data_IF_943308350137
#
_entry.id   IF_943308350137
#
_cell.length_a   1.000
_cell.length_b   1.000
_cell.length_c   1.000
_cell.angle_alpha   90.00
_cell.angle_beta   90.00
_cell.angle_gamma   90.00
#
_symmetry.space_group_name_H-M   'P 1'
#
loop_
_entity.id
_entity.type
_entity.pdbx_description
1 polymer ?
#
# COMPACT_ATOMS: atom_id res chain seq x y z
N UNK A 1 62.72 27.70 28.35
CA UNK A 1 62.41 27.76 26.93
C UNK A 1 61.27 27.05 26.94
N UNK A 2 59.98 27.99 27.40
CA UNK A 2 58.89 27.32 26.90
C UNK A 2 57.98 27.87 25.91
N UNK A 3 57.99 27.01 24.94
CA UNK A 3 57.25 26.91 23.65
C UNK A 3 55.62 27.08 23.78
N UNK A 4 54.94 28.52 23.78
CA UNK A 4 53.45 28.50 24.34
C UNK A 4 52.83 28.30 22.95
N UNK A 5 52.33 26.77 23.07
CA UNK A 5 50.96 26.48 21.59
C UNK A 5 50.18 27.64 22.16
N UNK A 6 49.83 28.72 21.20
CA UNK A 6 48.74 29.63 21.04
C UNK A 6 47.89 28.81 19.82
N UNK A 7 46.96 28.43 20.60
CA UNK A 7 45.67 27.90 19.55
C UNK A 7 45.07 28.66 19.12
N UNK A 8 44.94 28.94 18.17
CA UNK A 8 44.31 29.85 17.28
C UNK A 8 42.91 29.54 17.57
N UNK A 9 41.80 30.03 17.91
CA UNK A 9 40.76 29.87 18.12
C UNK A 9 40.06 30.01 16.47
N UNK A 10 39.07 28.69 16.28
CA UNK A 10 38.19 28.35 15.17
C UNK A 10 37.99 29.31 15.27
N UNK A 11 36.98 30.16 13.93
CA UNK A 11 36.48 31.16 13.66
C UNK A 11 34.94 30.73 13.24
N UNK A 12 34.11 29.75 12.97
CA UNK A 12 33.62 28.85 12.96
C UNK A 12 32.30 29.62 14.11
N UNK A 13 30.76 30.08 13.89
CA UNK A 13 30.25 29.99 14.88
C UNK A 13 29.57 28.79 15.52
N UNK A 14 29.53 29.00 16.94
CA UNK A 14 29.04 27.64 17.91
C UNK A 14 28.23 26.83 17.83
N UNK A 15 27.08 27.22 16.56
CA UNK A 15 26.34 26.48 16.46
C UNK A 15 26.28 25.39 15.02
N UNK A 16 27.28 25.89 14.16
CA UNK A 16 27.74 24.81 13.42
C UNK A 16 28.81 23.69 14.06
N UNK A 17 29.51 23.87 15.40
CA UNK A 17 30.38 22.97 15.67
C UNK A 17 29.23 21.82 16.40
N UNK A 18 27.84 21.91 16.89
CA UNK A 18 26.94 20.98 17.33
C UNK A 18 26.33 20.80 16.15
N UNK A 19 26.56 21.14 15.50
CA UNK A 19 25.66 20.31 13.91
C UNK A 19 26.86 19.38 13.44
N UNK A 20 28.00 19.75 12.83
CA UNK A 20 28.90 18.88 12.52
C UNK A 20 29.41 17.37 13.72
N UNK A 21 29.25 17.65 14.92
CA UNK A 21 29.08 17.01 15.98
C UNK A 21 28.20 16.15 16.11
N UNK A 22 26.72 16.38 15.93
CA UNK A 22 25.61 15.54 15.80
C UNK A 22 26.08 14.50 13.83
N UNK A 23 26.34 15.31 12.91
CA UNK A 23 26.21 14.78 11.73
C UNK A 23 27.58 13.90 11.40
N UNK A 24 28.53 13.70 12.41
CA UNK A 24 29.48 12.76 12.63
C UNK A 24 29.17 11.87 13.57
N UNK A 25 28.49 11.76 14.33
CA UNK A 25 27.83 10.97 15.42
C UNK A 25 27.09 9.80 14.76
N UNK A 26 25.77 10.62 14.00
CA UNK A 26 25.14 9.71 12.91
C UNK A 26 26.01 9.16 11.84
N UNK A 27 27.08 9.71 11.29
CA UNK A 27 27.53 9.01 10.56
C UNK A 27 28.56 7.65 11.10
N UNK A 28 28.77 7.84 12.12
CA UNK A 28 29.29 6.79 12.35
C UNK A 28 28.30 5.84 13.12
N UNK A 29 27.50 6.33 13.99
CA UNK A 29 26.03 5.49 13.25
C UNK A 29 26.20 4.20 12.35
N UNK A 30 25.86 4.95 11.81
CA UNK A 30 25.83 4.07 10.40
C UNK A 30 26.81 3.54 9.91
N UNK A 31 27.55 3.79 10.08
CA UNK A 31 28.83 2.98 10.12
C UNK A 31 28.67 1.69 10.76
N UNK A 32 28.76 1.94 11.73
CA UNK A 32 28.65 0.87 12.96
C UNK A 32 27.98 -0.30 12.61
N UNK A 33 26.61 0.07 12.66
CA UNK A 33 24.93 0.09 12.44
C UNK A 33 24.69 -0.44 11.75
N UNK A 34 24.88 0.04 10.59
CA UNK A 34 24.49 0.63 9.24
C UNK A 34 23.76 -0.68 8.57
N UNK A 35 24.42 -1.80 8.91
CA UNK A 35 23.27 -3.39 8.48
C UNK A 35 22.18 -3.24 8.92
N UNK A 36 22.41 -3.11 9.99
CA UNK A 36 21.31 -3.36 11.34
C UNK A 36 20.12 -2.67 10.88
N UNK A 37 20.59 -1.31 10.57
CA UNK A 37 20.15 -0.04 10.45
C UNK A 37 18.87 -0.34 8.96
N UNK A 38 19.98 -0.68 8.14
CA UNK A 38 19.21 -1.68 6.80
C UNK A 38 17.92 -2.43 7.23
N UNK A 39 18.16 -3.45 7.62
CA UNK A 39 17.73 -4.27 8.21
C UNK A 39 16.54 -4.04 8.47
N UNK A 40 16.46 -3.43 9.71
CA UNK A 40 15.47 -2.78 10.63
C UNK A 40 14.71 -1.92 9.75
N UNK A 41 14.92 -0.81 8.84
CA UNK A 41 14.46 -0.04 8.14
C UNK A 41 13.52 -1.13 6.75
N UNK A 42 14.64 -2.11 6.11
CA UNK A 42 13.36 -2.54 4.94
C UNK A 42 12.50 -3.46 5.78
N UNK A 43 12.99 -4.12 7.18
CA UNK A 43 11.98 -4.81 7.97
C UNK A 43 10.34 -4.29 7.93
N UNK A 44 11.08 -3.04 8.45
CA UNK A 44 9.51 -1.98 8.95
C UNK A 44 8.51 -1.92 7.59
N UNK A 45 9.19 -1.41 6.51
CA UNK A 45 8.64 -0.69 5.19
C UNK A 45 8.19 -2.17 5.16
N UNK A 46 8.28 -3.26 5.06
CA UNK A 46 7.65 -4.29 4.52
C UNK A 46 6.83 -4.93 5.36
N UNK A 47 6.94 -4.53 6.43
CA UNK A 47 5.80 -4.76 7.69
C UNK A 47 4.50 -3.58 7.54
N UNK A 48 4.74 -2.48 6.39
CA UNK A 48 3.64 -1.85 6.24
C UNK A 48 4.23 -0.25 7.10
N UNK A 49 5.10 -0.63 7.87
CA UNK A 49 5.58 1.11 8.01
C UNK A 49 5.81 2.12 7.03
N UNK A 50 5.22 3.58 7.33
CA UNK A 50 5.29 4.07 6.33
C UNK A 50 6.82 5.05 6.80
N UNK A 51 7.91 3.88 6.36
CA UNK A 51 9.45 4.34 6.36
C UNK A 51 10.22 3.72 5.00
N UNK A 52 10.39 4.81 4.26
CA UNK A 52 10.90 4.25 3.07
C UNK A 52 12.42 3.77 3.10
N UNK A 53 12.34 2.67 2.41
CA UNK A 53 13.56 2.00 2.27
C UNK A 53 14.48 2.18 1.12
N UNK A 54 14.08 2.10 0.23
CA UNK A 54 14.44 3.09 -1.27
C UNK A 54 15.97 3.79 -1.04
N UNK A 55 15.88 4.52 -0.17
CA UNK A 55 16.69 5.83 -0.36
C UNK A 55 17.82 5.57 0.92
N UNK A 56 17.15 4.43 1.98
CA UNK A 56 17.92 4.25 2.79
C UNK A 56 19.30 3.04 1.89
N UNK A 57 18.79 1.94 1.11
CA UNK A 57 19.76 1.46 0.12
C UNK A 57 20.24 2.34 -0.66
N UNK A 58 19.61 3.24 -1.57
CA UNK A 58 20.90 3.91 -2.57
C UNK A 58 21.59 4.54 -1.64
N UNK A 59 21.57 5.33 -0.44
CA UNK A 59 22.62 6.08 0.08
C UNK A 59 24.05 4.59 0.85
N UNK A 60 23.46 3.75 1.22
CA UNK A 60 23.95 2.47 1.45
C UNK A 60 25.03 2.07 0.27
N UNK A 61 24.23 1.94 -0.73
CA UNK A 61 25.12 1.53 -2.10
C UNK A 61 26.07 2.58 -2.51
N UNK A 62 26.24 3.89 -2.13
CA UNK A 62 26.61 4.85 -2.31
C UNK A 62 27.97 4.61 -1.29
N UNK A 63 27.53 4.59 -0.20
CA UNK A 63 28.61 3.99 1.01
C UNK A 63 29.30 2.92 0.58
N UNK A 64 29.16 1.82 -0.24
CA UNK A 64 29.68 0.70 -0.68
C UNK A 64 30.95 0.91 -1.84
N UNK A 65 30.22 1.76 -2.73
CA UNK A 65 31.16 2.27 -3.93
C UNK A 65 32.91 3.31 -2.58
N UNK A 66 32.61 3.37 -1.38
CA UNK A 66 33.86 4.01 -1.11
C UNK A 66 34.47 3.32 -0.01
N UNK A 67 33.96 1.93 -0.09
CA UNK A 67 34.52 0.58 0.69
C UNK A 67 33.87 1.05 2.43
N UNK A 68 33.23 1.66 2.82
CA UNK A 68 32.61 1.94 3.88
C UNK A 68 31.43 0.68 4.48
N UNK A 69 31.18 0.15 3.77
CA UNK A 69 30.19 -1.03 3.85
C UNK A 69 30.45 -2.27 2.49
N UNK A 70 29.91 -3.08 2.61
CA UNK A 70 30.07 -4.70 2.06
C UNK A 70 28.64 -4.15 0.83
N UNK A 71 28.50 -4.67 -0.26
CA UNK A 71 27.42 -4.41 -1.13
C UNK A 71 26.65 -5.99 -0.51
N UNK A 72 26.98 -6.48 -0.38
CA UNK A 72 26.99 -8.11 -0.34
C UNK A 72 26.11 -8.65 1.00
N UNK A 73 26.69 -7.66 1.91
CA UNK A 73 25.98 -7.56 3.06
C UNK A 73 24.38 -6.73 3.00
N UNK A 74 24.62 -5.90 2.55
CA UNK A 74 23.43 -5.05 2.49
C UNK A 74 22.62 -5.66 1.85
N UNK A 75 23.07 -6.65 0.92
CA UNK A 75 21.80 -7.18 -0.16
C UNK A 75 21.39 -8.09 0.74
N UNK A 76 22.09 -8.81 1.21
CA UNK A 76 21.98 -10.11 2.36
C UNK A 76 20.80 -9.64 3.15
N UNK A 77 20.99 -8.62 4.50
CA UNK A 77 20.28 -8.23 5.01
C UNK A 77 19.02 -7.69 4.76
N UNK A 78 18.81 -6.83 3.50
CA UNK A 78 17.78 -6.47 2.76
C UNK A 78 16.77 -7.78 2.10
N UNK A 79 17.57 -8.63 1.39
CA UNK A 79 16.44 -9.57 1.21
C UNK A 79 16.41 -10.46 2.31
N UNK A 80 16.71 -10.77 3.65
CA UNK A 80 16.94 -11.91 4.99
C UNK A 80 15.38 -10.75 5.04
N UNK A 81 15.37 -9.40 5.63
CA UNK A 81 14.09 -8.90 6.12
C UNK A 81 12.70 -8.57 5.99
N UNK A 82 13.38 -8.44 4.18
CA UNK A 82 12.12 -8.58 3.21
C UNK A 82 11.43 -9.88 3.49
N UNK A 83 12.51 -11.24 3.17
CA UNK A 83 11.49 -12.46 3.47
C UNK A 83 11.08 -12.42 4.80
N UNK A 84 11.36 -12.63 5.98
CA UNK A 84 10.55 -12.52 6.80
C UNK A 84 9.60 -11.59 6.99
N UNK A 85 9.57 -10.53 6.23
CA UNK A 85 8.20 -9.53 6.82
C UNK A 85 7.20 -10.08 5.77
N UNK A 86 7.48 -10.41 4.48
CA UNK A 86 6.76 -11.20 3.51
C UNK A 86 6.00 -12.81 3.77
N UNK A 87 7.03 -13.26 4.24
CA UNK A 87 6.65 -14.15 4.71
C UNK A 87 5.81 -14.34 5.68
N UNK A 88 6.07 -13.83 6.66
CA UNK A 88 4.59 -13.34 7.50
C UNK A 88 3.29 -13.12 7.47
N UNK A 89 3.67 -12.43 6.55
CA UNK A 89 1.98 -11.64 4.99
C UNK A 89 1.61 -13.17 4.81
N UNK A 90 2.40 -13.74 4.09
CA UNK A 90 2.02 -14.89 3.15
C UNK A 90 1.56 -15.90 4.14
N UNK A 91 2.07 -16.22 5.53
CA UNK A 91 1.17 -17.48 6.59
C UNK A 91 -0.17 -16.61 7.02
N UNK A 92 -0.57 -15.27 7.15
CA UNK A 92 -1.44 -14.67 7.78
C UNK A 92 -2.29 -14.64 6.75
N UNK A 93 -2.11 -14.48 5.51
CA UNK A 93 -3.10 -14.45 4.41
C UNK A 93 -3.40 -16.14 3.76
N UNK A 94 -2.42 -16.80 4.21
CA UNK A 94 -3.20 -18.37 4.48
C UNK A 94 -3.91 -18.68 5.12
N UNK A 95 -3.77 -18.21 6.85
CA UNK A 95 -4.17 -18.53 7.95
C UNK A 95 -5.88 -17.79 8.17
N UNK A 96 -6.18 -16.55 7.08
CA UNK A 96 -6.83 -15.79 7.65
C UNK A 96 -7.90 -15.81 6.32
N UNK A 97 -7.26 -15.82 5.01
CA UNK A 97 -8.06 -15.71 3.79
C UNK A 97 -7.61 -14.40 3.48
N UNK A 98 -8.98 -13.83 2.48
CA UNK A 98 -9.20 -12.31 2.13
C UNK A 98 -9.48 -11.60 3.50
N UNK A 99 -9.57 -12.03 4.77
CA UNK A 99 -10.40 -11.02 5.68
C UNK A 99 -8.85 -10.24 5.78
N UNK A 100 -7.64 -10.77 6.23
CA UNK A 100 -6.30 -9.98 6.47
C UNK A 100 -5.95 -9.26 5.44
N UNK A 101 -6.53 -8.74 3.84
CA UNK A 101 -6.52 -8.49 3.05
C UNK A 101 -7.73 -7.36 2.72
N UNK A 102 -8.72 -7.27 3.48
CA UNK A 102 -9.60 -6.25 3.61
C UNK A 102 -9.17 -5.34 4.69
N UNK A 103 -8.54 -5.92 5.79
CA UNK A 103 -7.73 -5.19 6.91
C UNK A 103 -6.88 -4.40 6.70
N UNK A 104 -5.73 -5.06 5.84
CA UNK A 104 -4.72 -4.25 5.42
C UNK A 104 -4.97 -3.20 4.29
N UNK A 105 -5.94 -3.30 3.71
CA UNK A 105 -6.59 -2.45 2.38
C UNK A 105 -7.18 -0.79 3.27
N UNK A 106 -7.63 -1.37 4.01
CA UNK A 106 -8.74 -0.59 5.52
C UNK A 106 -7.60 0.66 5.25
N UNK A 107 -6.55 0.31 5.85
CA UNK A 107 -5.45 1.10 6.72
C UNK A 107 -4.95 1.76 5.56
N UNK A 108 -4.78 0.98 4.05
CA UNK A 108 -3.95 1.64 3.03
C UNK A 108 -4.69 3.48 2.77
N UNK A 109 -4.13 4.10 2.11
CA UNK A 109 -4.51 5.53 1.79
C UNK A 109 -5.55 5.30 0.27
N UNK A 110 -5.28 4.32 -0.45
CA UNK A 110 -6.29 4.00 -1.30
C UNK A 110 -6.97 2.51 -1.37
N UNK A 111 -8.04 2.55 -0.36
CA UNK A 111 -8.16 1.38 -0.26
C UNK A 111 -8.98 0.41 -1.54
N UNK A 112 -9.60 0.99 -2.57
CA UNK A 112 -10.40 0.66 -3.60
C UNK A 112 -9.35 0.41 -4.36
N UNK A 113 -8.37 0.86 -4.98
CA UNK A 113 -7.52 0.18 -5.46
C UNK A 113 -6.41 -0.52 -5.33
N UNK A 114 -6.28 -1.14 -4.23
CA UNK A 114 -6.14 -1.97 -3.18
C UNK A 114 -5.96 -3.18 -3.44
N UNK A 115 -7.14 -3.73 -3.63
CA UNK A 115 -7.57 -5.13 -3.03
C UNK A 115 -7.66 -5.27 -5.04
N UNK A 116 -8.19 -4.61 -5.67
CA UNK A 116 -8.83 -5.01 -6.90
C UNK A 116 -7.29 -5.01 -7.70
N UNK A 117 -6.98 -3.86 -7.94
CA UNK A 117 -6.08 -3.71 -8.87
C UNK A 117 -4.71 -4.65 -8.66
N UNK A 118 -4.47 -4.88 -7.13
CA UNK A 118 -3.63 -6.48 -6.79
C UNK A 118 -4.83 -7.52 -7.41
N UNK A 119 -5.92 -7.94 -7.18
CA UNK A 119 -6.22 -9.17 -7.36
C UNK A 119 -5.90 -9.29 -9.10
N UNK A 120 -6.43 -8.66 -9.54
CA UNK A 120 -6.48 -8.50 -10.76
C UNK A 120 -4.68 -8.34 -11.70
N UNK A 121 -4.13 -8.25 -11.32
CA UNK A 121 -2.83 -8.74 -11.62
C UNK A 121 -2.10 -9.81 -11.23
N UNK A 122 -2.55 -10.04 -9.72
CA UNK A 122 -2.04 -10.96 -9.17
C UNK A 122 -3.12 -12.89 -10.30
N UNK A 123 -3.98 -12.23 -10.92
CA UNK A 123 -4.64 -13.72 -11.28
C UNK A 123 -4.17 -13.28 -12.97
N UNK A 124 -3.69 -12.41 -13.24
CA UNK A 124 -2.86 -12.39 -14.45
C UNK A 124 -1.79 -13.61 -14.37
N UNK A 125 -0.52 -12.69 -13.49
CA UNK A 125 0.51 -13.01 -13.92
C UNK A 125 0.61 -14.16 -12.80
N UNK A 126 0.45 -14.37 -11.23
CA UNK A 126 0.25 -15.34 -10.71
C UNK A 126 1.50 -14.81 -9.58
N UNK A 127 2.30 -15.92 -9.10
CA UNK A 127 3.38 -15.86 -8.22
C UNK A 127 4.60 -14.85 -9.05
N UNK A 128 4.40 -14.98 -10.14
CA UNK A 128 5.60 -13.67 -11.24
C UNK A 128 5.35 -12.34 -10.71
N UNK A 129 3.86 -11.89 -10.11
CA UNK A 129 3.64 -10.58 -10.18
C UNK A 129 4.58 -9.92 -9.15
N UNK A 130 5.05 -11.11 -8.02
CA UNK A 130 5.94 -10.75 -6.86
C UNK A 130 7.08 -10.13 -6.94
N UNK A 131 7.87 -10.61 -8.58
CA UNK A 131 8.99 -9.72 -9.15
C UNK A 131 9.12 -9.09 -9.23
N UNK A 132 8.11 -8.13 -9.43
CA UNK A 132 7.43 -6.75 -9.67
C UNK A 132 7.24 -6.05 -8.33
N UNK A 133 6.57 -6.85 -7.69
CA UNK A 133 5.27 -6.19 -6.63
C UNK A 133 5.91 -4.72 -5.77
N UNK A 134 7.50 -5.00 -5.42
CA UNK A 134 8.26 -4.17 -4.66
C UNK A 134 8.40 -3.07 -5.31
N UNK A 135 8.36 -3.23 -6.11
CA UNK A 135 8.36 -1.12 -7.14
C UNK A 135 7.03 -0.75 -7.18
N UNK A 136 6.33 -1.25 -6.38
CA UNK A 136 4.50 -0.74 -6.60
C UNK A 136 4.31 -0.56 -5.48
N UNK A 137 3.86 0.92 -5.01
CA UNK A 137 3.45 0.89 -3.86
C UNK A 137 2.14 0.49 -3.51
N UNK A 138 1.99 -0.33 -2.20
CA UNK A 138 0.47 -0.69 -1.93
C UNK A 138 0.55 -2.22 -2.22
N UNK A 139 0.85 -2.41 -3.60
CA UNK A 139 1.00 -3.76 -3.96
C UNK A 139 1.90 -4.44 -3.08
N UNK A 140 2.88 -4.18 -2.67
CA UNK A 140 4.20 -4.86 -2.48
C UNK A 140 3.61 -5.44 -0.69
N UNK A 141 2.57 -4.67 -0.10
CA UNK A 141 2.37 -5.42 1.32
C UNK A 141 1.43 -6.42 1.44
N UNK A 142 0.39 -6.17 -0.27
CA UNK A 142 -1.07 -6.88 -0.18
C UNK A 142 -0.71 -8.06 -0.92
N UNK A 143 0.35 -8.02 -2.14
CA UNK A 143 0.50 -9.79 -2.95
C UNK A 143 1.11 -10.49 -1.79
N UNK A 144 2.43 -10.62 -0.60
CA UNK A 144 2.51 -11.68 0.15
C UNK A 144 1.06 -12.30 0.89
N UNK A 145 0.18 -11.98 1.64
CA UNK A 145 -0.77 -12.53 1.85
C UNK A 145 -2.05 -12.83 0.89
N UNK A 146 -2.30 -12.58 0.04
CA UNK A 146 -2.64 -12.76 -1.41
C UNK A 146 -2.16 -13.86 -1.77
N UNK A 147 -1.07 -14.05 -2.14
CA UNK A 147 -0.61 -15.60 -2.34
C UNK A 147 -0.54 -16.50 -1.76
N UNK A 148 -0.80 -16.26 -0.07
CA UNK A 148 -1.20 -17.15 1.01
C UNK A 148 -2.09 -17.57 0.88
N UNK A 149 -3.43 -16.25 0.89
CA UNK A 149 -4.62 -16.49 0.73
C UNK A 149 -5.38 -17.51 -0.58
N UNK A 150 -4.75 -17.41 -1.98
CA UNK A 150 -4.86 -18.56 -2.56
C UNK A 150 -4.35 -19.38 -2.84
N UNK A 151 -3.68 -20.06 -1.94
CA UNK A 151 -3.26 -21.40 -1.62
C UNK A 151 -2.06 -22.00 -2.37
N UNK A 152 -1.20 -20.83 -2.80
CA UNK A 152 -0.06 -21.09 -3.72
C UNK A 152 1.23 -21.66 -2.72
N UNK A 153 2.14 -22.64 -3.44
CA UNK A 153 3.07 -23.27 -2.30
C UNK A 153 3.95 -22.26 -1.50
N UNK A 154 4.41 -22.73 -0.60
CA UNK A 154 5.58 -21.90 0.30
C UNK A 154 6.83 -21.84 -0.48
N UNK A 155 7.22 -22.83 -1.18
CA UNK A 155 8.57 -22.68 -1.87
C UNK A 155 8.19 -22.03 -2.84
N UNK A 156 7.20 -22.31 -3.61
CA UNK A 156 7.32 -21.26 -4.80
C UNK A 156 7.25 -19.79 -4.63
N UNK A 157 6.29 -19.76 -3.71
CA UNK A 157 6.62 -17.86 -2.79
C UNK A 157 7.73 -17.48 -2.41
N UNK A 158 8.67 -18.48 -1.60
CA UNK A 158 9.59 -18.06 -1.10
C UNK A 158 10.58 -17.76 -2.45
N UNK A 159 10.78 -18.41 -3.51
CA UNK A 159 11.85 -18.55 -5.00
C UNK A 159 11.43 -17.27 -5.54
N UNK A 160 9.91 -16.87 -5.75
CA UNK A 160 9.38 -15.85 -6.44
C UNK A 160 9.94 -14.22 -5.34
N UNK A 161 9.46 -14.33 -4.09
CA UNK A 161 9.32 -13.23 -3.67
C UNK A 161 11.06 -12.67 -3.22
N UNK A 162 11.97 -14.07 -2.88
CA UNK A 162 13.52 -13.79 -2.64
C UNK A 162 14.04 -12.95 -3.85
N UNK A 163 13.40 -13.68 -5.30
CA UNK A 163 14.13 -13.08 -6.54
C UNK A 163 14.13 -11.98 -7.05
N UNK A 164 12.22 -11.36 -6.16
CA UNK A 164 11.74 -9.96 -6.02
C UNK A 164 12.63 -8.74 -5.16
N UNK A 165 13.07 -9.62 -4.07
CA UNK A 165 13.43 -8.51 -3.00
C UNK A 165 15.09 -8.92 -3.49
N UNK A 166 15.63 -9.26 -4.54
CA UNK A 166 17.09 -9.57 -4.94
C UNK A 166 17.02 -7.99 -5.51
N UNK A 167 16.04 -8.53 -6.91
CA UNK A 167 16.39 -7.01 -8.09
C UNK A 167 15.70 -5.77 -7.64
N UNK A 168 15.11 -5.77 -6.66
CA UNK A 168 14.06 -4.29 -5.94
C UNK A 168 15.91 -3.72 -4.94
N UNK A 169 15.69 -4.39 -4.02
CA UNK A 169 17.31 -4.48 -3.29
C UNK A 169 18.46 -3.84 -4.16
N UNK A 170 18.82 -4.77 -5.29
CA UNK A 170 19.82 -4.89 -6.37
C UNK A 170 19.93 -3.99 -7.03
N UNK A 171 18.70 -3.25 -7.07
CA UNK A 171 18.54 -2.36 -8.40
C UNK A 171 18.49 -0.87 -7.48
N UNK A 172 18.44 -0.59 -6.36
CA UNK A 172 18.65 -0.05 -5.64
C UNK A 172 19.96 0.53 -4.85
N UNK A 173 20.74 -0.46 -4.65
CA UNK A 173 21.95 -0.24 -4.49
C UNK A 173 23.25 -0.19 -5.72
N UNK A 174 22.52 -0.66 -6.77
CA UNK A 174 23.42 -0.31 -7.73
C UNK A 174 23.03 0.58 -8.27
N UNK A 175 21.89 1.90 -8.14
CA UNK A 175 21.51 2.87 -8.25
C UNK A 175 22.33 3.96 -7.40
N UNK A 176 22.39 3.79 -6.13
CA UNK A 176 23.08 4.17 -5.30
C UNK A 176 25.24 4.20 -5.26
N UNK A 177 25.51 3.33 -6.14
CA UNK A 177 26.49 3.11 -6.37
C UNK A 177 26.76 3.57 -7.90
N UNK A 178 26.50 3.99 -8.93
CA UNK A 178 26.27 4.37 -10.47
C UNK A 178 26.17 5.95 -9.86
N UNK A 179 25.40 6.43 -8.78
CA UNK A 179 25.58 8.06 -8.35
C UNK A 179 25.70 8.49 -7.48
N UNK A 180 26.88 7.62 -7.19
CA UNK A 180 27.62 8.27 -5.76
C UNK A 180 28.14 9.52 -5.40
N UNK A 181 28.63 9.82 -6.43
CA UNK A 181 29.05 11.39 -7.07
C UNK A 181 28.04 12.34 -6.62
N UNK A 182 26.80 12.24 -7.12
CA UNK A 182 25.61 13.22 -7.07
C UNK A 182 24.93 13.13 -5.31
N UNK A 183 24.79 11.94 -4.78
CA UNK A 183 24.54 11.27 -3.41
C UNK A 183 25.54 12.14 -2.57
N UNK A 184 26.75 12.38 -2.95
CA UNK A 184 27.90 12.51 -1.95
C UNK A 184 27.18 14.52 -1.95
N UNK A 185 27.48 14.71 -3.49
CA UNK A 185 27.13 16.43 -3.29
C UNK A 185 26.03 16.57 -2.58
N UNK A 186 24.91 15.74 -2.79
CA UNK A 186 22.82 16.10 -1.98
C UNK A 186 23.67 16.18 -0.34
N UNK A 187 24.39 15.16 0.24
CA UNK A 187 24.68 15.03 1.81
C UNK A 187 25.29 15.92 1.71
N UNK A 188 26.22 16.35 0.85
CA UNK A 188 27.19 17.54 1.26
C UNK A 188 26.34 19.34 1.31
N UNK A 189 25.17 19.42 0.47
CA UNK A 189 24.71 20.32 0.37
C UNK A 189 23.53 20.15 1.32
N UNK A 190 22.94 19.32 2.16
CA UNK A 190 22.17 18.96 3.39
C UNK A 190 22.83 19.15 4.13
N UNK A 191 24.23 18.95 4.47
CA UNK A 191 25.23 18.98 5.32
C UNK A 191 25.21 20.92 5.63
N UNK A 192 25.46 21.64 4.89
CA UNK A 192 26.05 23.24 4.68
C UNK A 192 24.73 23.95 4.86
N UNK A 193 23.24 23.13 4.50
CA UNK A 193 21.97 23.54 5.21
C UNK A 193 21.46 23.79 6.33
N UNK A 194 22.42 22.80 7.37
CA UNK A 194 21.91 22.48 8.20
C UNK A 194 20.69 21.79 8.45
N UNK A 195 20.56 21.42 10.02
CA UNK A 195 19.19 21.26 10.32
C UNK A 195 17.95 21.29 9.64
N UNK A 196 17.88 22.71 9.61
CA UNK A 196 16.53 23.28 8.74
C UNK A 196 16.32 22.46 7.60
N UNK A 197 17.22 22.46 6.63
CA UNK A 197 16.88 21.28 5.48
C UNK A 197 15.89 20.00 5.88
N UNK A 198 16.14 19.13 6.77
CA UNK A 198 15.27 18.40 7.26
C UNK A 198 14.42 18.41 7.82
N UNK A 199 14.07 19.83 8.60
CA UNK A 199 13.11 20.07 9.13
C UNK A 199 11.88 20.50 8.28
N UNK A 200 12.05 21.15 7.50
CA UNK A 200 11.27 21.67 6.09
C UNK A 200 10.63 20.31 5.21
N UNK A 201 11.66 19.49 5.05
CA UNK A 201 11.22 17.98 4.12
C UNK A 201 10.61 17.19 5.21
N UNK A 202 10.64 17.15 6.46
CA UNK A 202 9.76 16.53 7.21
C UNK A 202 8.21 17.23 7.34
N UNK A 203 8.57 18.14 7.14
CA UNK A 203 7.45 19.21 7.17
C UNK A 203 6.49 18.93 6.34
N UNK A 204 6.98 19.33 4.96
CA UNK A 204 6.36 18.92 4.07
C UNK A 204 5.54 17.68 3.47
N UNK A 205 6.39 16.45 3.92
CA UNK A 205 6.11 15.10 4.35
C UNK A 205 4.81 14.54 4.77
N UNK A 206 4.86 15.70 6.15
CA UNK A 206 3.54 15.69 7.54
C UNK A 206 2.45 16.37 6.68
N UNK A 207 2.89 17.41 6.26
CA UNK A 207 1.44 18.25 5.35
C UNK A 207 1.11 17.27 4.10
N UNK A 208 1.70 16.74 3.30
CA UNK A 208 1.64 15.93 1.84
C UNK A 208 0.00 14.65 2.63
N UNK A 209 0.88 14.07 3.43
CA UNK A 209 0.44 13.08 4.24
C UNK A 209 -1.25 13.25 4.91
N UNK A 210 -0.90 14.94 5.65
CA UNK A 210 -2.50 15.12 6.20
C UNK A 210 -3.26 15.69 5.20
N UNK A 211 -3.23 16.23 4.10
CA UNK A 211 -3.63 16.15 2.66
C UNK A 211 -4.42 15.53 2.44
N UNK A 212 -3.62 14.45 1.84
CA UNK A 212 -4.15 13.00 1.46
C UNK A 212 -5.30 13.03 2.44
N UNK A 213 -4.82 12.60 3.78
CA UNK A 213 -5.53 11.90 4.92
C UNK A 213 -7.44 12.65 5.24
N UNK A 214 -7.09 13.94 5.16
CA UNK A 214 -8.18 14.80 4.87
C UNK A 214 -8.78 14.88 3.63
N UNK A 215 -8.58 14.65 2.49
CA UNK A 215 -9.06 13.93 0.89
C UNK A 215 -10.25 12.77 1.36
N UNK A 216 -9.01 11.84 1.77
CA UNK A 216 -9.43 10.59 2.66
C UNK A 216 -11.16 10.43 2.97
N UNK A 217 -10.70 11.11 4.13
CA UNK A 217 -11.59 11.58 5.21
C UNK A 217 -13.37 11.95 4.96
N UNK A 218 -13.00 12.87 3.76
CA UNK A 218 -13.98 14.01 2.99
C UNK A 218 -14.80 12.73 2.36
N UNK A 219 -14.04 12.11 1.72
CA UNK A 219 -14.24 10.96 0.65
C UNK A 219 -15.75 10.11 0.96
N UNK A 220 -14.95 9.67 2.26
CA UNK A 220 -15.72 8.38 2.91
C UNK A 220 -17.10 9.67 3.49
N UNK A 221 -16.82 10.41 4.10
CA UNK A 221 -18.35 11.51 4.77
C UNK A 221 -18.75 11.21 3.33
N UNK A 222 -18.64 11.95 2.34
CA UNK A 222 -20.10 11.82 1.16
C UNK A 222 -20.23 10.52 0.79
N UNK A 223 -19.51 9.22 0.43
CA UNK A 223 -19.89 8.28 0.65
C UNK A 223 -21.23 7.74 1.47
N UNK A 224 -20.66 7.96 2.61
CA UNK A 224 -21.87 7.65 3.98
C UNK A 224 -23.29 7.93 3.61
N UNK A 225 -23.49 8.97 3.18
CA UNK A 225 -24.60 10.01 2.94
C UNK A 225 -25.84 9.06 1.83
N UNK A 226 -25.12 8.40 1.04
CA UNK A 226 -25.61 8.10 -0.04
C UNK A 226 -26.18 6.30 0.29
N UNK A 227 -25.54 6.03 1.34
CA UNK A 227 -26.13 4.34 0.90
C UNK A 227 -27.30 3.66 1.67
N UNK A 228 -27.58 2.76 0.83
CA UNK A 228 -28.44 1.89 1.58
C UNK A 228 -28.26 1.38 2.42
N UNK A 229 -29.24 0.86 3.66
CA UNK A 229 -28.85 -0.15 4.86
C UNK A 229 -29.57 -1.68 4.01
N UNK A 230 -29.17 -2.55 4.71
CA UNK A 230 -29.12 -4.02 4.34
C UNK A 230 -31.27 -4.34 4.64
N UNK A 231 -31.27 -4.08 5.48
CA UNK A 231 -32.96 -3.92 6.39
C UNK A 231 -33.51 -3.21 5.23
N UNK A 232 -33.25 -2.09 4.74
CA UNK A 232 -34.00 -1.10 3.82
C UNK A 232 -34.43 -1.50 2.24
N UNK A 233 -32.97 -2.02 2.02
CA UNK A 233 -32.93 -3.00 1.14
C UNK A 233 -33.95 -3.93 1.11
N UNK A 234 -34.16 -4.83 1.85
CA UNK A 234 -34.77 -5.89 2.34
C UNK A 234 -36.68 -6.12 2.35
N UNK A 235 -36.44 -4.43 2.80
CA UNK A 235 -37.89 -4.18 3.11
C UNK A 235 -38.54 -3.75 1.69
N UNK A 236 -37.70 -2.92 0.70
CA UNK A 236 -37.95 -2.87 -0.65
C UNK A 236 -38.57 -4.03 -1.32
N UNK A 237 -37.40 -4.96 -1.69
CA UNK A 237 -37.69 -6.26 -2.07
C UNK A 237 -39.14 -6.95 -1.68
N UNK A 238 -39.27 -6.89 -0.12
CA UNK A 238 -40.77 -7.25 0.30
C UNK A 238 -41.86 -6.68 0.13
N UNK A 239 -41.79 -5.37 -0.66
CA UNK A 239 -43.18 -4.47 -0.44
C UNK A 239 -43.42 -4.60 -2.56
N UNK A 240 -42.35 -5.90 -3.09
CA UNK A 240 -42.69 -6.20 -4.35
C UNK A 240 -41.86 -4.58 -5.28
N UNK A 241 -40.77 -3.94 -4.45
CA UNK A 241 -40.19 -2.96 -5.42
C UNK A 241 -38.90 -3.86 -5.65
N UNK A 242 -39.02 -3.27 -7.31
CA UNK A 242 -37.55 -3.97 -7.89
C UNK A 242 -36.29 -3.31 -8.23
N UNK A 243 -35.36 -2.90 -7.64
CA UNK A 243 -34.54 -2.06 -7.77
C UNK A 243 -33.20 -3.00 -8.38
N UNK A 244 -32.55 -2.43 -9.16
CA UNK A 244 -31.70 -3.01 -10.12
C UNK A 244 -30.51 -3.03 -9.25
N UNK A 245 -30.54 -4.68 -8.59
CA UNK A 245 -29.18 -5.00 -7.23
C UNK A 245 -28.31 -5.57 -8.07
N UNK A 246 -26.94 -4.89 -8.28
CA UNK A 246 -25.67 -5.07 -8.99
C UNK A 246 -24.56 -5.59 -8.07
N UNK A 247 -23.89 -6.59 -8.81
CA UNK A 247 -22.91 -7.06 -7.77
C UNK A 247 -21.26 -6.50 -8.19
N UNK A 248 -20.45 -5.99 -8.12
CA UNK A 248 -19.20 -5.46 -8.27
C UNK A 248 -18.75 -5.63 -8.02
N UNK A 249 -18.37 -7.38 -7.17
CA UNK A 249 -17.23 -7.88 -7.27
C UNK A 249 -16.32 -8.35 -7.83
N UNK A 250 -14.91 -8.96 -7.27
CA UNK A 250 -13.92 -9.05 -8.25
C UNK A 250 -14.47 -10.39 -8.34
N UNK A 251 -13.88 -11.24 -9.80
CA UNK A 251 -14.11 -12.52 -10.42
C UNK A 251 -13.33 -13.45 -9.28
N UNK A 252 -12.35 -13.06 -8.39
CA UNK A 252 -11.58 -13.71 -7.77
C UNK A 252 -12.49 -14.13 -6.07
N UNK A 253 -12.63 -12.68 -5.86
CA UNK A 253 -14.13 -12.22 -4.48
C UNK A 253 -15.06 -13.54 -4.60
N UNK A 254 -15.64 -13.68 -6.16
CA UNK A 254 -16.71 -14.09 -6.13
C UNK A 254 -16.34 -15.79 -5.96
N UNK A 255 -15.26 -16.44 -6.68
CA UNK A 255 -15.03 -17.08 -6.65
C UNK A 255 -14.68 -18.26 -4.92
N UNK A 256 -14.17 -17.09 -4.07
CA UNK A 256 -13.92 -17.56 -2.85
C UNK A 256 -15.29 -17.04 -2.18
N UNK A 257 -16.36 -16.40 -2.41
CA UNK A 257 -17.78 -16.24 -1.51
C UNK A 257 -18.75 -16.55 -2.80
N UNK A 258 -18.91 -17.94 -3.15
CA UNK A 258 -20.06 -17.61 -4.40
C UNK A 258 -21.61 -17.45 -4.05
N UNK A 259 -21.70 -17.45 -3.08
CA UNK A 259 -22.83 -16.16 -2.60
C UNK A 259 -23.65 -15.16 -2.89
N UNK A 260 -24.50 -14.73 -3.40
CA UNK A 260 -24.95 -13.56 -4.11
C UNK A 260 -26.35 -13.00 -3.14
N UNK A 261 -26.93 -12.08 -3.44
CA UNK A 261 -28.51 -11.19 -3.16
C UNK A 261 -28.99 -11.58 -4.42
N UNK A 262 -29.82 -12.43 -3.96
CA UNK A 262 -31.51 -12.77 -4.46
C UNK A 262 -31.64 -11.78 -6.18
N UNK A 263 -31.59 -12.63 -7.01
CA UNK A 263 -31.47 -11.52 -8.51
C UNK A 263 -30.66 -10.94 -8.86
N UNK A 264 -28.79 -10.46 -8.05
CA UNK A 264 -27.90 -9.77 -8.19
C UNK A 264 -27.73 -10.07 -9.89
N UNK A 265 -27.77 -8.67 -11.17
CA UNK A 265 -27.00 -8.53 -11.62
C UNK A 265 -25.48 -8.84 -11.43
N UNK A 266 -24.81 -9.70 -11.92
CA UNK A 266 -22.95 -9.69 -11.78
C UNK A 266 -22.31 -9.00 -13.10
N UNK A 267 -21.81 -7.76 -12.65
CA UNK A 267 -21.16 -6.88 -13.21
C UNK A 267 -19.83 -6.66 -13.60
N UNK A 268 -18.58 -6.50 -14.27
CA UNK A 268 -17.84 -6.57 -13.99
C UNK A 268 -17.71 -4.59 -14.15
N UNK A 269 -16.55 -4.39 -12.96
CA UNK A 269 -16.84 -2.72 -12.68
C UNK A 269 -16.87 -2.06 -14.03
N UNK A 270 -15.89 -2.15 -15.24
CA UNK A 270 -15.71 -1.50 -15.94
C UNK A 270 -16.41 -1.60 -17.05
N UNK A 271 -17.12 -2.38 -17.26
CA UNK A 271 -18.31 -2.88 -17.97
C UNK A 271 -19.85 -2.33 -17.44
N UNK A 272 -20.00 -1.92 -15.90
CA UNK A 272 -21.67 -1.49 -15.62
C UNK A 272 -21.38 -0.67 -16.60
N UNK A 273 -21.59 0.67 -17.16
CA UNK A 273 -21.94 1.51 -17.82
C UNK A 273 -22.13 1.06 -18.99
N UNK A 274 -22.09 0.07 -19.60
CA UNK A 274 -21.95 -0.34 -20.55
C UNK A 274 -23.56 -1.89 -20.45
N UNK A 275 -23.55 -2.12 -19.50
CA UNK A 275 -24.30 -3.15 -19.29
C UNK A 275 -25.68 -2.80 -18.71
N UNK A 276 -25.29 -1.99 -18.46
CA UNK A 276 -26.77 -0.88 -17.63
C UNK A 276 -27.48 -0.07 -18.67
N UNK A 277 -26.86 -0.43 -19.83
CA UNK A 277 -28.11 0.83 -21.56
C UNK A 277 -28.65 0.15 -21.05
N UNK A 278 -29.80 -0.36 -20.87
CA UNK A 278 -31.24 -0.81 -21.03
C UNK A 278 -32.26 -0.43 -19.51
N UNK A 279 -31.03 -0.01 -18.64
CA UNK A 279 -31.70 0.82 -17.44
C UNK A 279 -32.22 1.77 -17.62
N UNK A 280 -33.52 2.44 -17.14
CA UNK A 280 -34.18 3.48 -16.93
C UNK A 280 -33.14 4.53 -15.91
N UNK A 281 -32.92 5.60 -16.22
CA UNK A 281 -32.07 6.43 -15.43
C UNK A 281 -32.49 7.11 -14.48
N UNK A 282 -34.00 6.71 -14.11
CA UNK A 282 -34.27 6.96 -12.70
C UNK A 282 -34.57 5.85 -12.05
N UNK A 283 -34.42 4.57 -12.22
CA UNK A 283 -34.88 3.21 -11.45
C UNK A 283 -33.62 3.48 -10.41
N UNK A 284 -34.01 3.06 -9.69
CA UNK A 284 -33.13 2.27 -8.57
C UNK A 284 -32.48 1.22 -8.35
N UNK A 285 -30.81 1.81 -7.94
CA UNK A 285 -29.71 0.93 -8.72
C UNK A 285 -28.90 0.75 -7.52
N UNK A 286 -28.74 -0.38 -6.44
CA UNK A 286 -28.03 -0.84 -5.38
C UNK A 286 -27.15 -1.58 -5.74
N UNK A 287 -25.68 -0.85 -4.93
CA UNK A 287 -24.35 -1.80 -5.94
C UNK A 287 -23.91 -2.18 -4.56
N UNK A 288 -23.43 -3.24 -4.48
CA UNK A 288 -22.13 -4.25 -3.81
C UNK A 288 -21.73 -4.84 -3.89
N UNK A 289 -20.41 -4.59 -3.34
CA UNK A 289 -19.17 -5.42 -2.89
C UNK A 289 -18.84 -5.95 -1.69
N UNK A 290 -17.04 -6.68 -1.93
CA UNK A 290 -17.30 -6.72 0.05
C UNK A 290 -15.85 -6.13 -0.04
N UNK A 291 -15.52 -5.26 -0.58
CA UNK A 291 -14.50 -4.45 -0.41
C UNK A 291 -15.02 -3.78 0.73
N UNK A 292 -14.34 -3.45 1.83
CA UNK A 292 -14.40 -2.72 3.05
C UNK A 292 -14.89 -1.16 2.42
N UNK A 293 -15.51 -0.87 3.44
CA UNK A 293 -16.22 0.54 3.23
C UNK A 293 -16.97 1.50 1.77
N UNK A 294 -17.10 0.11 1.31
CA UNK A 294 -18.36 -0.33 -0.30
C UNK A 294 -17.25 0.47 -1.42
N UNK A 295 -16.02 0.74 -0.99
CA UNK A 295 -15.60 1.73 -1.34
C UNK A 295 -15.46 1.49 -3.67
N UNK A 296 -15.60 0.20 -3.86
CA UNK A 296 -16.01 -0.02 -5.16
C UNK A 296 -17.42 0.21 -5.25
N UNK A 297 -18.39 -0.14 -4.76
CA UNK A 297 -19.20 0.16 -5.03
C UNK A 297 -20.15 1.73 -5.28
N UNK A 298 -18.89 2.18 -4.43
CA UNK A 298 -19.34 3.70 -4.29
C UNK A 298 -18.44 4.32 -5.48
N UNK A 299 -17.36 4.13 -5.93
CA UNK A 299 -16.85 4.34 -7.50
C UNK A 299 -17.79 4.25 -8.52
N UNK A 300 -18.24 3.09 -8.65
CA UNK A 300 -19.47 2.55 -9.99
C UNK A 300 -20.72 3.76 -9.29
N UNK A 301 -20.96 3.89 -7.95
CA UNK A 301 -22.32 4.52 -8.43
C UNK A 301 -22.20 5.81 -8.80
N UNK A 302 -20.50 6.52 -8.50
CA UNK A 302 -20.45 8.14 -8.83
C UNK A 302 -20.49 8.04 -10.45
N UNK A 303 -19.88 6.70 -11.33
CA UNK A 303 -19.76 7.03 -12.14
C UNK A 303 -20.91 6.87 -13.07
N UNK A 304 -21.78 5.88 -12.41
CA UNK A 304 -23.64 6.26 -12.89
C UNK A 304 -24.01 7.41 -12.62
N UNK A 305 -24.27 8.14 -11.80
CA UNK A 305 -24.63 9.42 -11.55
C UNK A 305 -23.97 10.56 -12.52
N UNK A 306 -22.37 10.01 -12.47
CA UNK A 306 -22.01 10.85 -13.83
C UNK A 306 -22.63 10.52 -14.78
N UNK A 307 -22.87 9.39 -15.44
CA UNK A 307 -23.71 9.11 -16.67
C UNK A 307 -25.81 9.36 -16.94
N UNK A 308 -25.77 10.19 -15.80
CA UNK A 308 -27.45 10.30 -15.48
C UNK A 308 -28.34 9.45 -14.79
N UNK A 309 -27.92 8.75 -14.09
CA UNK A 309 -28.56 7.79 -13.02
C UNK A 309 -28.99 8.67 -11.91
N UNK A 310 -30.09 8.87 -11.42
CA UNK A 310 -30.36 9.75 -10.25
C UNK A 310 -30.18 8.93 -8.93
N UNK A 311 -30.65 7.86 -8.94
CA UNK A 311 -31.21 6.98 -7.70
C UNK A 311 -30.15 5.76 -7.78
N UNK A 312 -28.68 5.82 -6.98
CA UNK A 312 -27.98 5.07 -7.30
C UNK A 312 -27.26 5.35 -5.83
N UNK A 313 -27.28 3.68 -4.95
CA UNK A 313 -26.96 3.50 -3.22
C UNK A 313 -25.64 2.18 -3.61
N UNK A 314 -24.92 2.88 -2.86
CA UNK A 314 -24.53 1.79 -2.77
C UNK A 314 -24.77 0.89 -1.07
N UNK A 315 -24.70 -0.67 -1.39
CA UNK A 315 -25.50 -1.64 0.14
C UNK A 315 -24.08 -1.16 1.14
N UNK A 316 -24.43 -0.76 2.44
CA UNK A 316 -23.87 -0.77 3.48
C UNK A 316 -23.56 -1.95 4.16
N UNK A 317 -21.87 -2.22 3.79
CA UNK A 317 -21.64 -3.60 4.38
C UNK A 317 -21.56 -4.30 3.70
N UNK A 318 -21.68 -4.08 2.01
CA UNK A 318 -21.65 -5.12 0.88
C UNK A 318 -22.49 -6.59 1.24
N UNK A 319 -22.29 -7.19 0.89
CA UNK A 319 -22.48 -8.82 0.60
C UNK A 319 -22.42 -9.30 2.01
N UNK A 320 -21.54 -8.91 2.65
CA UNK A 320 -21.02 -9.32 4.35
C UNK A 320 -22.27 -8.74 5.17
N UNK A 321 -22.40 -7.77 5.13
CA UNK A 321 -23.65 -6.63 5.66
C UNK A 321 -25.28 -7.33 5.40
N UNK A 322 -25.18 -7.82 4.13
CA UNK A 322 -26.37 -8.38 4.23
C UNK A 322 -26.55 -9.72 5.00
N UNK A 323 -25.11 -10.51 4.25
CA UNK A 323 -25.50 -11.91 5.41
C UNK A 323 -25.55 -11.88 6.56
N UNK A 324 -24.99 -11.05 7.59
CA UNK A 324 -24.73 -10.37 8.90
C UNK A 324 -26.22 -10.33 9.25
N UNK A 325 -26.90 -9.28 8.52
CA UNK A 325 -28.25 -9.56 8.99
C UNK A 325 -29.33 -10.72 8.93
N UNK A 326 -28.41 -11.59 8.18
CA UNK A 326 -29.34 -12.80 8.77
C UNK A 326 -30.17 -12.95 6.88
N UNK A 327 -29.67 -12.10 6.13
CA UNK A 327 -30.87 -12.19 4.72
C UNK A 327 -30.79 -13.30 4.40
N UNK A 328 -31.89 -13.94 3.02
CA UNK A 328 -31.26 -15.13 2.18
C UNK A 328 -30.04 -14.34 0.64
N UNK A 329 -29.60 -15.66 0.71
CA UNK A 329 -28.22 -15.52 -0.17
C UNK A 329 -28.41 -16.96 -1.51
N UNK A 330 -28.56 -16.36 -2.43
CA UNK A 330 -28.25 -17.40 -3.41
C UNK A 330 -26.77 -18.07 -4.08
N UNK A 331 -26.54 -19.07 -4.12
CA UNK A 331 -25.44 -19.38 -4.98
C UNK A 331 -24.96 -18.97 -6.51
N UNK A 332 -24.32 -18.37 -6.77
CA UNK A 332 -23.41 -18.01 -8.07
C UNK A 332 -23.20 -19.26 -8.53
N UNK A 333 -23.73 -19.28 -10.00
CA UNK A 333 -23.49 -20.56 -10.47
C UNK A 333 -21.76 -20.66 -11.48
#
# INVERSE_FOLDING_TARGET
>A
MADGFSATPDPRPPNSRYHAHLVTHLVHYVLVYGISLIFINVLLEQLGAPVPAVPALIVAGALSRDGKMSSTNILLAAIAASLIADYMWFLLGRRYGYRILRTLCRISLSPDSCVRDTEARFERWGLKSLLIAKFIPGFSTVAPPLAGASGRTTFAFVIYDGIGALIWAGASVAAGRAFHHAIDRLLAALENLGGWALVVIGLLLLVLIAVKWAQRIHFLKQLRLARIEPHELKAMLDRGEFPVVIDVRTPGARKHNPRSIPNAILVHMDDVATQLGDVAPHAEVVLYCTXPNEASAARVARMLIDKGYTKVRPLAGGLDGWIDAGFPVEDVA
#
